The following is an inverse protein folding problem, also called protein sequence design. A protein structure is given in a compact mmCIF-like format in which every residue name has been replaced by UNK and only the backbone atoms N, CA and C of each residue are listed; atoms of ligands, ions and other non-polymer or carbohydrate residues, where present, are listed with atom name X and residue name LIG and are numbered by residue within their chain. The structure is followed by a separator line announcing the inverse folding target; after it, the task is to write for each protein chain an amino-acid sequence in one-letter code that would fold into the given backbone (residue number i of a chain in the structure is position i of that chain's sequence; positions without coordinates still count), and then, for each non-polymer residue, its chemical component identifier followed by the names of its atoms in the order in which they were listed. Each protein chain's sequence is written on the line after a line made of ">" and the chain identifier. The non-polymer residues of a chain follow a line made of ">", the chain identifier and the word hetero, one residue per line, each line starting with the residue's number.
data_IF_575308646971
#
_entry.id   IF_575308646971
#
_cell.length_a   1.000
_cell.length_b   1.000
_cell.length_c   1.000
_cell.angle_alpha   90.00
_cell.angle_beta   90.00
_cell.angle_gamma   90.00
#
_symmetry.space_group_name_H-M   'P 1'
#
loop_
_entity.id
_entity.type
_entity.pdbx_description
1 polymer ?
#
# COMPACT_ATOMS: atom_id res chain seq x y z
N UNK A 1 -51.63 -28.61 21.57
CA UNK A 1 -50.24 -29.33 22.20
C UNK A 1 -49.33 -28.11 22.03
N UNK A 2 -48.74 -28.14 23.16
CA UNK A 2 -47.78 -27.28 23.53
C UNK A 2 -46.63 -27.88 23.84
N UNK A 3 -45.29 -27.80 23.31
CA UNK A 3 -43.72 -28.48 23.87
C UNK A 3 -43.21 -27.75 25.17
N UNK A 4 -42.68 -28.01 26.27
CA UNK A 4 -41.95 -26.98 27.38
C UNK A 4 -40.38 -26.95 27.04
N UNK A 5 -39.95 -25.81 27.02
CA UNK A 5 -38.75 -25.01 26.81
C UNK A 5 -37.77 -25.76 27.71
N UNK A 6 -36.66 -26.36 27.43
CA UNK A 6 -35.62 -26.88 28.48
C UNK A 6 -34.52 -25.95 28.83
N UNK A 7 -34.57 -25.11 30.13
CA UNK A 7 -33.28 -23.54 30.60
C UNK A 7 -32.45 -24.81 30.82
N UNK A 8 -31.42 -25.02 30.16
CA UNK A 8 -30.17 -25.36 30.76
C UNK A 8 -29.88 -24.25 31.19
N UNK A 9 -29.59 -24.47 32.96
CA UNK A 9 -28.77 -23.63 34.25
C UNK A 9 -27.21 -23.98 33.89
N UNK A 10 -26.56 -23.00 33.28
CA UNK A 10 -24.97 -23.35 33.30
C UNK A 10 -24.42 -22.89 35.40
N UNK A 11 -24.14 -23.59 35.66
CA UNK A 11 -23.55 -23.28 37.17
C UNK A 11 -21.91 -23.06 36.62
N UNK A 12 -21.54 -21.65 36.93
CA UNK A 12 -20.28 -20.99 37.28
C UNK A 12 -19.58 -21.22 38.08
N UNK A 13 -19.06 -22.00 38.22
CA UNK A 13 -17.49 -22.34 39.18
C UNK A 13 -16.98 -21.66 39.58
N UNK A 14 -16.63 -20.22 40.04
CA UNK A 14 -15.74 -19.59 40.50
C UNK A 14 -14.37 -20.16 41.17
N UNK A 15 -13.43 -20.58 40.77
CA UNK A 15 -12.36 -20.87 41.19
C UNK A 15 -11.34 -20.08 41.46
N UNK A 16 -11.17 -19.49 43.06
CA UNK A 16 -10.50 -18.13 43.34
C UNK A 16 -8.90 -18.39 43.02
N UNK A 17 -8.11 -18.53 41.75
CA UNK A 17 -7.01 -18.48 41.78
C UNK A 17 -5.80 -17.19 42.59
N UNK A 18 -5.26 -17.48 43.48
CA UNK A 18 -4.58 -16.67 44.55
C UNK A 18 -3.44 -16.25 43.13
N UNK A 19 -3.86 -15.24 42.90
CA UNK A 19 -2.27 -14.09 42.53
C UNK A 19 -0.81 -14.36 43.63
N UNK A 20 0.12 -14.93 43.28
CA UNK A 20 1.30 -14.64 43.87
C UNK A 20 2.07 -14.43 43.33
N UNK A 21 2.40 -12.89 43.69
CA UNK A 21 3.53 -12.07 42.82
C UNK A 21 4.70 -12.30 43.43
N UNK A 22 5.04 -13.22 42.05
CA UNK A 22 6.00 -13.59 42.15
C UNK A 22 6.62 -12.80 40.78
N UNK A 23 7.57 -11.52 41.67
CA UNK A 23 8.53 -10.88 40.76
C UNK A 23 9.40 -11.28 39.96
N UNK A 24 8.20 -11.32 38.81
CA UNK A 24 9.37 -11.84 37.32
C UNK A 24 10.03 -11.39 36.76
N UNK A 25 11.22 -12.01 37.23
CA UNK A 25 12.62 -11.75 36.46
C UNK A 25 12.02 -11.44 35.20
N UNK A 26 11.91 -10.77 34.15
CA UNK A 26 11.89 -10.30 32.25
C UNK A 26 13.01 -11.05 31.91
N UNK A 27 12.40 -12.31 31.06
CA UNK A 27 12.78 -13.66 30.67
C UNK A 27 13.98 -12.49 29.56
N UNK A 28 15.47 -12.83 29.78
CA UNK A 28 16.62 -12.47 28.91
C UNK A 28 16.47 -12.98 27.72
N UNK A 29 16.29 -12.22 26.77
CA UNK A 29 16.22 -12.70 25.41
C UNK A 29 17.83 -13.41 24.42
N UNK A 30 17.18 -14.44 24.39
CA UNK A 30 18.46 -15.38 23.88
C UNK A 30 19.07 -14.91 23.11
N UNK A 31 20.36 -15.32 22.98
CA UNK A 31 20.84 -14.71 21.49
C UNK A 31 20.92 -14.90 19.97
N UNK A 32 19.56 -16.13 19.57
CA UNK A 32 19.18 -16.16 18.42
C UNK A 32 17.97 -15.17 18.55
N UNK A 33 16.96 -14.31 19.38
CA UNK A 33 16.17 -13.89 19.73
C UNK A 33 16.76 -12.24 19.11
N UNK A 34 18.08 -11.74 19.84
CA UNK A 34 18.58 -10.74 19.67
C UNK A 34 19.16 -10.56 18.23
N UNK A 35 19.37 -11.81 17.86
CA UNK A 35 20.10 -11.84 16.39
C UNK A 35 19.19 -11.51 15.26
N UNK A 36 17.86 -12.55 15.27
CA UNK A 36 17.14 -12.29 14.79
C UNK A 36 16.45 -10.69 14.71
N UNK A 37 16.09 -10.17 15.63
CA UNK A 37 15.97 -8.67 16.16
C UNK A 37 16.28 -7.56 15.29
N UNK A 38 18.20 -7.61 15.49
CA UNK A 38 18.73 -6.93 15.30
C UNK A 38 18.72 -7.42 13.13
N UNK A 39 18.82 -8.26 12.69
CA UNK A 39 18.69 -8.52 11.35
C UNK A 39 17.05 -8.18 10.94
N UNK A 40 16.30 -8.22 11.53
CA UNK A 40 14.68 -7.55 11.08
C UNK A 40 15.39 -5.33 11.24
N UNK A 41 15.70 -5.37 12.04
CA UNK A 41 15.70 -4.00 12.05
C UNK A 41 16.80 -3.31 10.78
N UNK A 42 18.26 -4.37 10.36
CA UNK A 42 18.97 -4.11 9.57
C UNK A 42 17.92 -3.72 8.60
N UNK A 43 16.89 -4.56 7.94
CA UNK A 43 16.02 -5.08 6.92
C UNK A 43 15.44 -3.68 6.35
N UNK A 44 14.70 -3.58 7.95
CA UNK A 44 13.86 -2.16 7.52
C UNK A 44 14.49 -0.48 7.50
N UNK A 45 16.06 -1.16 7.86
CA UNK A 45 16.85 0.20 7.69
C UNK A 45 17.21 0.33 6.11
N UNK A 46 17.64 -0.88 5.55
CA UNK A 46 17.88 -0.98 4.04
C UNK A 46 16.19 -0.54 3.50
N UNK A 47 15.36 -0.95 3.68
CA UNK A 47 14.14 -0.62 2.67
C UNK A 47 13.73 0.98 3.06
N UNK A 48 13.82 1.69 4.16
CA UNK A 48 14.05 2.74 4.33
C UNK A 48 14.79 3.33 3.68
N UNK A 49 16.12 3.55 3.21
CA UNK A 49 16.99 3.83 2.57
C UNK A 49 16.76 4.33 1.26
N UNK A 50 15.79 2.86 0.55
CA UNK A 50 15.81 2.58 -0.96
C UNK A 50 14.73 3.47 -1.38
N UNK A 51 13.36 3.38 -0.14
CA UNK A 51 12.81 4.16 -0.66
C UNK A 51 12.76 5.76 -0.21
N UNK A 52 13.92 5.99 0.23
CA UNK A 52 14.48 7.71 0.02
C UNK A 52 14.91 7.89 -1.11
N UNK A 53 16.07 6.88 -1.43
CA UNK A 53 16.49 6.81 -2.91
C UNK A 53 15.35 7.13 -4.16
N UNK A 54 13.97 6.26 -4.33
CA UNK A 54 13.50 6.28 -4.83
C UNK A 54 12.46 7.60 -5.18
N UNK A 55 12.14 7.87 -3.95
CA UNK A 55 11.31 9.18 -4.04
C UNK A 55 11.85 10.54 -4.50
N UNK A 56 13.58 10.49 -4.29
CA UNK A 56 14.66 11.57 -4.51
C UNK A 56 14.26 11.30 -6.34
N UNK A 57 14.57 10.23 -6.72
CA UNK A 57 14.34 9.94 -8.08
C UNK A 57 12.98 10.40 -8.73
N UNK A 58 11.86 9.92 -8.04
CA UNK A 58 10.48 10.80 -7.87
C UNK A 58 10.35 12.27 -8.80
N UNK A 59 10.79 12.94 -7.67
CA UNK A 59 11.40 14.35 -7.48
C UNK A 59 11.89 15.08 -8.49
N UNK A 60 12.91 14.14 -8.97
CA UNK A 60 14.25 14.54 -9.92
C UNK A 60 13.35 14.00 -11.44
N UNK A 61 12.59 13.51 -11.63
CA UNK A 61 11.72 12.83 -12.50
C UNK A 61 10.24 14.37 -12.38
N UNK A 62 10.18 14.55 -11.46
CA UNK A 62 8.77 15.64 -11.62
C UNK A 62 8.87 16.65 -11.90
N UNK A 63 10.37 17.14 -11.76
CA UNK A 63 10.78 18.66 -11.99
C UNK A 63 11.06 18.38 -13.64
N UNK A 64 11.06 17.74 -14.60
CA UNK A 64 10.89 17.39 -15.78
C UNK A 64 9.64 17.09 -16.92
N UNK A 65 9.05 16.89 -16.18
CA UNK A 65 7.17 16.67 -16.15
C UNK A 65 6.97 17.66 -17.21
N UNK A 66 6.94 18.76 -17.36
CA UNK A 66 7.02 19.78 -18.10
C UNK A 66 7.42 19.30 -19.75
N UNK A 67 8.69 18.91 -19.64
CA UNK A 67 9.08 18.70 -20.98
C UNK A 67 8.84 17.37 -21.85
N UNK A 68 7.66 16.51 -20.92
CA UNK A 68 7.53 15.68 -21.44
C UNK A 68 6.24 15.39 -22.51
N UNK A 69 5.70 14.68 -23.63
CA UNK A 69 5.08 14.81 -24.04
C UNK A 69 3.79 13.81 -23.47
N UNK A 70 2.32 14.68 -22.87
CA UNK A 70 1.33 14.07 -21.94
C UNK A 70 0.37 13.73 -22.81
N UNK A 71 -0.51 12.37 -22.53
CA UNK A 71 -1.76 12.09 -23.01
C UNK A 71 -2.66 11.92 -21.81
N UNK A 72 -3.76 11.71 -22.37
CA UNK A 72 -4.76 11.83 -20.82
C UNK A 72 -6.21 10.89 -21.26
N UNK A 73 -6.83 10.09 -20.43
CA UNK A 73 -8.04 9.48 -21.15
C UNK A 73 -8.36 9.41 -19.38
N UNK A 74 -9.76 8.51 -19.44
CA UNK A 74 -11.10 8.66 -18.47
C UNK A 74 -11.55 7.10 -18.76
N UNK A 75 -11.76 6.52 -17.57
CA UNK A 75 -13.28 5.47 -17.84
C UNK A 75 -13.85 5.33 -16.76
N UNK A 76 -15.10 4.56 -16.72
CA UNK A 76 -15.55 3.94 -15.38
C UNK A 76 -15.83 2.49 -15.17
N UNK A 77 -14.95 2.03 -14.27
CA UNK A 77 -15.08 1.12 -13.75
C UNK A 77 -15.90 0.49 -12.81
N UNK A 78 -17.38 0.18 -13.04
CA UNK A 78 -18.16 0.36 -11.79
C UNK A 78 -18.74 1.39 -11.64
N UNK A 79 -18.77 1.83 -10.55
CA UNK A 79 -18.91 3.08 -9.67
C UNK A 79 -18.24 3.63 -9.52
N UNK A 80 -16.83 3.50 -9.77
CA UNK A 80 -15.73 4.09 -9.92
C UNK A 80 -15.08 5.17 -10.86
N UNK A 81 -15.00 6.28 -11.44
CA UNK A 81 -14.63 7.02 -12.11
C UNK A 81 -12.93 7.09 -11.92
N UNK A 82 -12.16 6.60 -13.13
CA UNK A 82 -10.50 6.36 -13.23
C UNK A 82 -10.34 7.69 -14.45
N UNK A 83 -9.45 8.60 -13.90
CA UNK A 83 -8.91 9.22 -14.58
C UNK A 83 -7.17 8.99 -14.54
N UNK A 84 -6.57 9.31 -16.06
CA UNK A 84 -5.16 9.22 -15.69
C UNK A 84 -4.28 9.87 -16.74
N UNK A 85 -2.91 10.46 -15.89
CA UNK A 85 -2.03 11.33 -17.43
C UNK A 85 -0.75 10.50 -17.58
N UNK A 86 -0.45 10.35 -18.54
CA UNK A 86 0.67 9.07 -18.98
C UNK A 86 1.70 10.27 -19.45
N UNK A 87 3.02 10.53 -19.10
CA UNK A 87 4.33 11.18 -19.64
C UNK A 87 5.19 10.40 -20.43
N UNK A 88 5.47 10.80 -21.04
CA UNK A 88 6.56 10.39 -22.37
C UNK A 88 7.63 10.82 -22.90
N UNK A 89 8.37 10.21 -23.03
CA UNK A 89 10.26 10.60 -23.49
C UNK A 89 10.13 9.83 -24.51
N UNK A 90 9.83 10.49 -25.91
CA UNK A 90 9.46 10.09 -26.96
C UNK A 90 8.25 9.32 -27.03
N UNK A 91 8.52 8.00 -27.19
CA UNK A 91 7.43 6.73 -27.45
C UNK A 91 7.29 5.75 -25.43
N UNK A 92 8.08 6.22 -24.91
CA UNK A 92 8.73 5.35 -23.41
C UNK A 92 8.09 6.26 -22.31
N UNK A 93 6.53 5.54 -22.03
CA UNK A 93 6.20 6.22 -20.83
C UNK A 93 7.02 6.13 -19.62
N UNK A 94 7.06 6.91 -19.22
CA UNK A 94 8.39 7.38 -17.72
C UNK A 94 7.36 7.53 -16.49
N UNK A 95 6.18 8.51 -16.63
CA UNK A 95 5.52 8.26 -15.30
C UNK A 95 4.03 8.23 -15.87
N UNK A 96 2.97 7.54 -14.68
CA UNK A 96 1.92 7.78 -14.88
C UNK A 96 0.92 8.05 -13.50
N UNK A 97 0.24 9.30 -13.82
CA UNK A 97 -0.73 9.30 -12.71
C UNK A 97 -2.11 9.08 -12.57
N UNK A 98 -2.99 8.41 -11.81
CA UNK A 98 -3.89 7.63 -11.83
C UNK A 98 -4.71 8.41 -10.48
N UNK A 99 -5.83 9.14 -11.30
CA UNK A 99 -6.86 9.44 -9.61
C UNK A 99 -8.19 8.48 -10.24
N UNK A 100 -8.67 8.00 -8.82
CA UNK A 100 -9.72 7.28 -8.53
C UNK A 100 -10.32 7.80 -7.75
N UNK A 101 -12.03 7.75 -8.38
CA UNK A 101 -13.30 8.30 -7.68
C UNK A 101 -14.26 7.06 -7.07
N UNK A 102 -14.21 6.68 -6.12
CA UNK A 102 -15.16 5.50 -5.88
C UNK A 102 -16.49 5.89 -5.38
N UNK A 103 -17.59 5.18 -4.67
CA UNK A 103 -18.32 5.03 -3.96
C UNK A 103 -18.55 5.97 -2.80
N UNK A 104 -19.50 6.80 -2.22
CA UNK A 104 -19.36 8.48 -1.39
C UNK A 104 -18.14 8.42 -0.75
N UNK A 105 -17.22 9.53 -1.04
CA UNK A 105 -16.02 9.16 0.03
C UNK A 105 -14.69 8.42 -0.25
N UNK A 106 -14.50 7.76 -1.27
CA UNK A 106 -13.48 7.10 -1.32
C UNK A 106 -12.41 8.02 -2.78
N UNK A 107 -10.87 8.76 -2.42
CA UNK A 107 -10.87 9.38 -3.62
C UNK A 107 -9.16 8.58 -3.42
N UNK A 108 -9.08 8.07 -4.38
CA UNK A 108 -7.12 7.46 -4.48
C UNK A 108 -6.55 8.17 -5.48
N UNK A 109 -5.52 8.51 -4.93
CA UNK A 109 -4.59 8.75 -6.38
C UNK A 109 -3.18 8.12 -6.68
N UNK A 110 -2.72 7.25 -6.94
CA UNK A 110 -1.69 6.78 -7.48
C UNK A 110 -0.94 7.27 -8.07
N UNK A 111 0.84 7.33 -8.30
CA UNK A 111 1.68 7.54 -9.56
C UNK A 111 2.16 6.31 -9.32
N UNK A 112 3.05 6.21 -10.83
CA UNK A 112 4.04 5.37 -11.28
C UNK A 112 5.08 5.70 -11.94
N UNK A 113 6.10 4.86 -11.35
CA UNK A 113 7.40 5.40 -11.93
C UNK A 113 7.38 4.18 -12.90
N UNK A 114 8.35 4.39 -14.34
CA UNK A 114 8.61 3.34 -15.20
C UNK A 114 10.06 3.69 -14.88
N UNK A 115 11.01 3.06 -15.79
CA UNK A 115 12.08 2.64 -16.22
C UNK A 115 12.64 1.76 -16.95
N UNK A 116 12.83 1.72 -18.29
CA UNK A 116 12.90 0.83 -19.13
C UNK A 116 11.94 0.13 -19.29
N UNK A 117 10.83 0.41 -19.12
CA UNK A 117 9.22 -0.13 -19.38
C UNK A 117 9.15 -0.96 -18.05
N UNK A 118 10.09 -1.28 -16.88
CA UNK A 118 9.69 -1.82 -15.70
C UNK A 118 8.94 -1.11 -15.02
N UNK A 119 8.26 -1.51 -14.03
CA UNK A 119 7.45 -0.26 -13.19
C UNK A 119 8.73 -0.59 -11.96
N UNK A 120 9.12 1.21 -11.26
CA UNK A 120 10.22 1.08 -10.72
C UNK A 120 9.98 2.14 -9.68
N UNK A 121 8.88 2.68 -9.20
CA UNK A 121 8.28 3.03 -7.79
C UNK A 121 6.34 3.35 -8.03
N UNK A 122 6.08 2.88 -6.98
CA UNK A 122 4.34 3.52 -6.90
C UNK A 122 4.39 4.06 -5.60
N UNK A 123 3.69 5.39 -5.35
CA UNK A 123 3.34 6.18 -4.37
C UNK A 123 1.70 5.97 -4.48
N UNK A 124 0.93 5.76 -3.58
CA UNK A 124 -0.45 5.97 -3.56
C UNK A 124 -0.71 6.49 -2.15
N UNK A 125 -1.97 7.71 -2.28
CA UNK A 125 -2.74 8.23 -1.58
C UNK A 125 -4.18 7.82 -1.66
N UNK A 126 -4.49 7.33 -0.32
CA UNK A 126 -6.01 7.28 -0.47
C UNK A 126 -6.34 7.80 0.78
N UNK A 127 -7.69 8.45 0.40
CA UNK A 127 -8.76 9.11 1.37
C UNK A 127 -10.09 8.18 0.70
N UNK A 128 -10.49 7.58 2.49
CA UNK A 128 -11.46 7.27 2.23
C UNK A 128 -12.99 7.83 3.66
N UNK A 129 -13.75 8.44 3.16
CA UNK A 129 -14.58 8.83 4.28
C UNK A 129 -15.44 7.47 5.06
N UNK A 130 -15.00 7.28 6.56
CA UNK A 130 -15.57 6.55 7.56
C UNK A 130 -17.17 7.23 7.67
N UNK A 131 -17.03 5.86 9.12
CA UNK A 131 -18.30 6.40 9.37
C UNK A 131 -18.21 7.92 11.02
N UNK A 132 -17.02 8.14 11.09
CA UNK A 132 -16.54 9.33 11.74
C UNK A 132 -16.41 10.16 11.50
N UNK A 133 -16.33 11.50 12.02
CA UNK A 133 -16.06 12.86 11.83
C UNK A 133 -14.93 13.28 10.49
N UNK A 134 -13.48 12.43 10.92
CA UNK A 134 -12.38 12.58 10.21
C UNK A 134 -12.02 11.24 9.06
N UNK A 135 -11.90 11.81 7.90
CA UNK A 135 -11.47 10.76 7.26
C UNK A 135 -10.13 9.63 7.28
N UNK A 136 -10.13 8.62 7.07
CA UNK A 136 -8.92 8.09 6.81
C UNK A 136 -8.00 8.34 5.86
N UNK A 137 -6.94 8.51 5.98
CA UNK A 137 -5.81 8.51 4.85
C UNK A 137 -4.52 7.93 4.96
N UNK A 138 -4.57 7.13 3.93
CA UNK A 138 -3.64 5.51 3.75
C UNK A 138 -2.95 6.25 2.72
N UNK A 139 -1.74 5.92 2.72
CA UNK A 139 -0.10 6.27 2.32
C UNK A 139 0.54 5.23 2.44
N UNK A 140 0.92 4.25 0.66
CA UNK A 140 1.34 3.67 0.41
C UNK A 140 2.52 4.00 -0.60
N UNK A 141 4.18 3.14 -0.17
CA UNK A 141 4.94 3.66 -1.46
C UNK A 141 5.77 2.16 -1.68
N UNK A 142 6.12 1.51 -2.67
CA UNK A 142 6.01 0.16 -3.05
C UNK A 142 7.53 0.44 -4.39
N UNK A 143 8.68 -0.08 -3.66
CA UNK A 143 10.14 -0.37 -4.47
C UNK A 143 10.44 -1.58 -5.35
N UNK A 144 10.56 -1.50 -6.44
CA UNK A 144 10.58 -2.31 -7.44
C UNK A 144 12.32 -2.21 -7.92
N UNK A 145 13.17 -3.19 -7.93
CA UNK A 145 14.09 -3.74 -8.25
C UNK A 145 13.95 -3.77 -10.00
N UNK A 146 15.95 -3.53 -10.60
CA UNK A 146 15.63 -3.33 -12.43
C UNK A 146 14.59 -4.57 -13.01
N UNK A 147 14.12 -6.05 -12.61
CA UNK A 147 13.55 -6.87 -12.79
C UNK A 147 11.63 -6.62 -12.60
N UNK A 148 11.64 -5.56 -11.78
CA UNK A 148 10.18 -5.78 -11.51
C UNK A 148 9.87 -6.23 -9.82
N UNK A 149 10.44 -6.96 -9.57
CA UNK A 149 10.79 -7.40 -7.85
C UNK A 149 10.35 -6.86 -6.90
N UNK A 150 9.71 -6.34 -6.24
CA UNK A 150 9.29 -5.46 -5.00
C UNK A 150 10.52 -5.94 -3.78
N UNK A 151 11.26 -4.26 -3.73
CA UNK A 151 12.14 -4.43 -2.83
C UNK A 151 12.04 -3.80 -1.80
N UNK A 152 11.23 -2.68 -1.82
CA UNK A 152 10.85 -1.86 -0.59
C UNK A 152 9.64 -1.45 -0.88
N UNK A 153 9.15 -1.61 0.58
CA UNK A 153 7.60 -1.13 1.31
C UNK A 153 7.42 -0.16 2.43
N UNK A 154 6.21 0.81 1.95
CA UNK A 154 5.68 1.50 3.57
C UNK A 154 4.22 1.54 3.74
N UNK A 155 4.24 1.87 4.72
CA UNK A 155 2.57 2.24 4.87
C UNK A 155 2.52 3.08 5.92
N UNK A 156 1.34 3.98 6.05
CA UNK A 156 0.99 5.04 7.15
C UNK A 156 -0.43 4.94 7.18
N UNK A 157 -0.85 5.04 7.89
CA UNK A 157 -2.37 5.04 8.19
C UNK A 157 -2.23 6.85 9.26
N UNK A 158 -3.23 7.12 8.63
CA UNK A 158 -3.06 8.85 9.16
C UNK A 158 -1.55 9.40 10.19
N UNK A 159 -0.95 9.19 9.34
CA UNK A 159 0.80 9.54 9.27
C UNK A 159 0.97 8.92 10.28
N UNK A 160 0.51 7.51 11.10
CA UNK A 160 1.43 6.76 11.86
C UNK A 160 1.82 5.45 10.82
N UNK A 161 3.31 5.06 11.34
CA UNK A 161 3.59 3.80 10.61
C UNK A 161 2.55 2.35 10.73
N UNK A 162 2.13 1.61 9.86
CA UNK A 162 1.34 0.81 9.74
C UNK A 162 1.96 -0.70 9.14
N UNK A 163 1.37 -1.55 9.69
CA UNK A 163 1.62 -3.28 9.10
C UNK A 163 1.28 -3.21 7.59
N UNK A 164 2.04 -3.55 6.80
CA UNK A 164 1.02 -4.20 5.16
C UNK A 164 0.81 -5.10 4.90
N UNK A 165 -0.47 -5.60 4.60
CA UNK A 165 -0.53 -6.78 4.17
C UNK A 165 0.07 -7.37 3.06
N UNK A 166 0.90 -7.73 2.57
CA UNK A 166 1.99 -7.50 1.69
C UNK A 166 1.15 -8.83 0.41
N UNK A 167 0.79 -9.52 0.84
CA UNK A 167 0.52 -10.34 -0.65
C UNK A 167 -0.64 -9.41 -1.90
N UNK A 168 -2.01 -9.18 -0.91
CA UNK A 168 -2.71 -8.56 -1.50
C UNK A 168 -2.56 -7.69 -1.73
N UNK A 169 -2.37 -6.46 -1.70
CA UNK A 169 -1.79 -5.23 -1.57
C UNK A 169 -0.57 -4.92 -2.79
N UNK A 170 0.37 -5.71 -2.71
CA UNK A 170 1.59 -5.70 -3.92
C UNK A 170 0.61 -6.22 -5.26
N UNK A 171 0.18 -7.19 -4.87
CA UNK A 171 -0.28 -8.11 -6.13
C UNK A 171 -1.41 -7.27 -7.15
N UNK A 172 -1.76 -6.39 -6.25
CA UNK A 172 -3.16 -5.61 -6.77
C UNK A 172 -2.55 -4.38 -7.18
N UNK A 173 -1.39 -3.90 -6.84
CA UNK A 173 -1.09 -2.78 -7.38
C UNK A 173 -0.32 -3.38 -8.25
N UNK A 174 0.66 -3.80 -8.58
CA UNK A 174 1.33 -4.44 -9.97
C UNK A 174 0.38 -5.21 -11.12
N UNK A 175 -0.22 -5.51 -10.64
CA UNK A 175 -1.80 -5.74 -11.96
C UNK A 175 -2.34 -4.54 -12.12
N UNK A 176 -2.68 -4.27 -11.37
CA UNK A 176 -3.40 -2.53 -11.66
C UNK A 176 -2.26 -1.54 -12.58
N UNK A 177 -0.78 -1.28 -12.03
CA UNK A 177 0.01 -0.70 -13.08
C UNK A 177 -0.06 -1.46 -14.59
N UNK A 178 -0.02 -2.84 -14.65
CA UNK A 178 0.06 -3.28 -16.01
C UNK A 178 -0.79 -3.25 -16.84
N UNK A 179 -2.38 -3.19 -15.76
CA UNK A 179 -3.38 -3.01 -16.91
C UNK A 179 -3.47 -1.87 -17.37
N UNK A 180 -3.16 -0.71 -16.23
CA UNK A 180 -3.15 0.96 -16.84
C UNK A 180 -1.85 0.92 -18.21
N UNK A 181 -1.05 0.70 -18.01
CA UNK A 181 0.20 0.62 -19.11
C UNK A 181 -0.37 0.10 -20.14
N UNK A 182 -0.93 -1.15 -20.58
CA UNK A 182 -1.43 -1.66 -21.95
C UNK A 182 -2.43 -0.61 -22.31
N UNK A 183 -3.32 -0.04 -21.29
CA UNK A 183 -4.90 0.31 -21.83
C UNK A 183 -3.91 1.55 -22.28
N UNK A 184 -2.64 2.64 -21.72
CA UNK A 184 -1.92 3.79 -22.05
C UNK A 184 -1.57 3.64 -23.80
N UNK A 185 -0.71 2.33 -23.79
CA UNK A 185 0.35 2.42 -24.78
C UNK A 185 -0.84 1.98 -25.87
N UNK A 186 -1.75 1.55 -25.87
CA UNK A 186 -2.82 1.24 -27.04
C UNK A 186 -3.50 2.35 -27.07
N UNK A 187 -3.84 3.50 -26.54
CA UNK A 187 -4.68 4.53 -26.80
C UNK A 187 -3.33 5.63 -27.34
N UNK A 188 -1.98 5.55 -27.29
CA UNK A 188 -1.17 6.36 -27.30
C UNK A 188 -0.59 5.90 -28.44
N UNK A 189 -1.07 4.77 -29.29
CA UNK A 189 -0.68 3.85 -30.52
C UNK A 189 -1.43 4.47 -31.98
N UNK A 190 -3.03 4.96 -31.56
CA UNK A 190 -4.36 5.21 -32.30
C UNK A 190 -4.28 6.41 -33.07
N UNK A 191 -3.83 7.40 -32.17
CA UNK A 191 -3.19 9.19 -33.08
C UNK A 191 -2.41 9.24 -33.84
#
# INVERSE_FOLDING_TARGET
>A
MRRPSAVARFAVAMTASALSCTRGDKPTPTTEARATHKAAIAAAAKDRMLLQYLVKDAEAVNARLSGLRRATAGFMAGDTSVIWFGFFAGDTLVVLDETRRGPPGVEENARYLFRNTSLHYVALDRTQRGSGPTPIRTRLAFGFDSVGVLSATSKNVNDAAAPLDTAADITFIAERARALRTRILSSASSR
#
